data_IF_051880141067
#
_entry.id   IF_051880141067
#
_cell.length_a   1.000
_cell.length_b   1.000
_cell.length_c   1.000
_cell.angle_alpha   90.00
_cell.angle_beta   90.00
_cell.angle_gamma   90.00
#
_symmetry.space_group_name_H-M   'P 1'
#
loop_
_entity.id
_entity.type
_entity.pdbx_description
1 polymer ?
#
# COMPACT_ATOMS: atom_id res chain seq x y z
N UNK A 1 -2.40 -6.97 -10.16
CA UNK A 1 -2.13 -5.32 -9.39
C UNK A 1 -3.13 -4.40 -9.88
N UNK A 2 -3.34 -3.45 -8.96
CA UNK A 2 -4.33 -2.45 -9.01
C UNK A 2 -3.93 -1.10 -9.60
N UNK A 3 -4.41 -0.57 -10.45
CA UNK A 3 -3.98 0.47 -11.21
C UNK A 3 -4.15 1.60 -9.93
N UNK A 4 -3.19 2.76 -10.09
CA UNK A 4 -2.82 3.78 -9.54
C UNK A 4 -2.40 5.12 -10.34
N UNK A 5 -2.37 5.12 -11.42
CA UNK A 5 -2.23 5.83 -13.01
C UNK A 5 -2.06 4.82 -14.15
N UNK A 6 -2.71 5.49 -15.11
CA UNK A 6 -3.51 6.74 -14.86
C UNK A 6 -5.00 6.65 -14.55
N UNK A 7 -5.43 6.14 -14.37
CA UNK A 7 -6.64 5.95 -14.03
C UNK A 7 -7.14 4.89 -12.75
N UNK A 8 -7.27 5.17 -11.09
CA UNK A 8 -7.14 4.70 -9.89
C UNK A 8 -8.46 3.25 -10.33
N UNK A 9 -8.43 2.27 -9.87
CA UNK A 9 -8.92 1.41 -10.07
C UNK A 9 -9.50 0.87 -8.37
N UNK A 10 -11.04 1.44 -8.55
CA UNK A 10 -11.79 1.20 -7.05
C UNK A 10 -13.12 1.59 -7.06
N UNK A 11 -13.94 0.40 -6.72
CA UNK A 11 -15.24 -0.06 -6.60
C UNK A 11 -16.12 0.22 -5.51
N UNK A 12 -15.86 1.26 -4.70
CA UNK A 12 -16.75 1.84 -3.58
C UNK A 12 -18.10 2.43 -3.76
N UNK A 13 -19.19 2.29 -2.82
CA UNK A 13 -20.00 3.06 -2.89
C UNK A 13 -20.51 3.47 -1.76
N UNK A 14 -21.09 4.71 -2.19
CA UNK A 14 -21.36 5.70 -1.00
C UNK A 14 -22.20 5.27 -0.26
N UNK A 15 -22.18 4.92 1.52
CA UNK A 15 -22.63 4.85 2.01
C UNK A 15 -23.90 5.67 2.47
N UNK A 16 -23.87 6.70 1.98
CA UNK A 16 -25.16 7.68 2.10
C UNK A 16 -26.17 7.63 1.17
N UNK A 17 -25.53 7.38 0.07
CA UNK A 17 -26.48 7.52 -1.43
C UNK A 17 -26.47 6.72 -2.22
N UNK A 18 -25.52 5.68 -2.27
CA UNK A 18 -25.43 4.19 -2.94
C UNK A 18 -24.65 4.75 -4.22
N UNK A 19 -24.50 5.86 -4.83
CA UNK A 19 -23.84 6.22 -5.48
C UNK A 19 -22.29 5.68 -5.99
N UNK A 20 -21.80 4.85 -6.80
CA UNK A 20 -19.77 4.84 -7.03
C UNK A 20 -19.70 6.51 -6.72
N UNK A 21 -18.33 5.41 -6.04
CA UNK A 21 -17.58 6.67 -5.74
C UNK A 21 -16.15 7.00 -6.74
N UNK A 22 -15.84 8.17 -7.18
CA UNK A 22 -14.76 8.35 -7.48
C UNK A 22 -13.43 8.82 -7.17
N UNK A 23 -12.29 7.82 -7.41
CA UNK A 23 -11.36 7.99 -6.87
C UNK A 23 -10.39 9.00 -7.82
N UNK A 24 -9.80 10.06 -7.10
CA UNK A 24 -9.16 10.95 -7.74
C UNK A 24 -7.65 11.28 -7.32
N UNK A 25 -7.57 10.76 -6.15
CA UNK A 25 -5.89 10.35 -5.31
C UNK A 25 -5.86 9.18 -4.62
N UNK A 26 -4.95 8.91 -4.36
CA UNK A 26 -4.38 7.53 -3.60
C UNK A 26 -3.15 8.11 -2.80
N UNK A 27 -2.82 7.28 -1.74
CA UNK A 27 -1.65 7.29 -0.38
C UNK A 27 -1.67 6.17 -0.07
N UNK A 28 -0.24 6.03 0.08
CA UNK A 28 0.68 5.23 1.38
C UNK A 28 0.97 5.38 2.31
N UNK A 29 0.06 5.08 3.70
CA UNK A 29 0.39 6.37 4.96
C UNK A 29 1.60 5.95 6.24
N UNK A 30 1.77 4.92 5.42
CA UNK A 30 2.18 3.09 6.48
C UNK A 30 2.13 2.01 5.96
N UNK A 31 1.38 1.13 6.35
CA UNK A 31 0.59 -0.33 6.44
C UNK A 31 -0.57 -0.04 5.30
N UNK A 32 -1.10 1.11 5.26
CA UNK A 32 -2.43 1.31 4.29
C UNK A 32 -2.14 1.71 3.12
N UNK A 33 -2.97 1.37 2.26
CA UNK A 33 -2.62 1.67 0.75
C UNK A 33 -4.52 1.81 0.76
N UNK A 34 -4.47 4.11 0.24
CA UNK A 34 -5.88 4.53 0.59
C UNK A 34 -6.05 4.77 -1.07
N UNK A 35 -7.25 4.80 -1.38
CA UNK A 35 -7.79 5.56 -2.47
C UNK A 35 -8.65 6.99 -1.78
N UNK A 36 -8.16 7.98 -2.18
CA UNK A 36 -9.34 8.78 -1.89
C UNK A 36 -10.20 9.76 -2.89
N UNK A 37 -11.17 9.65 -1.98
CA UNK A 37 -12.30 9.52 -2.99
C UNK A 37 -13.76 10.49 -2.90
N UNK A 38 -14.38 10.92 -4.01
CA UNK A 38 -15.62 11.81 -3.94
C UNK A 38 -16.96 11.76 -4.15
N UNK A 39 -17.82 11.44 -3.66
CA UNK A 39 -18.94 10.91 -3.64
C UNK A 39 -19.59 11.90 -4.97
N UNK A 40 -20.25 11.90 -6.53
CA UNK A 40 -20.57 12.49 -6.95
C UNK A 40 -21.85 13.41 -7.12
N UNK A 41 -22.73 12.69 -6.13
CA UNK A 41 -24.15 13.01 -5.59
C UNK A 41 -24.11 13.47 -4.49
N UNK A 42 -23.68 13.47 -3.81
CA UNK A 42 -24.10 14.02 -1.78
C UNK A 42 -22.71 15.10 -1.54
N UNK A 43 -21.76 14.70 -2.52
CA UNK A 43 -20.40 15.51 -2.26
C UNK A 43 -19.41 14.71 -1.33
N UNK A 44 -19.68 14.04 -0.38
CA UNK A 44 -19.29 13.57 1.00
C UNK A 44 -17.82 12.91 0.14
N UNK A 45 -16.89 12.89 1.35
CA UNK A 45 -15.61 12.33 0.57
C UNK A 45 -14.98 11.57 1.74
N UNK A 46 -14.42 10.63 0.86
CA UNK A 46 -13.70 9.53 1.85
C UNK A 46 -12.27 9.13 1.38
N UNK A 47 -11.63 7.95 2.30
CA UNK A 47 -10.50 7.25 2.23
C UNK A 47 -11.33 6.10 2.54
N UNK A 48 -11.12 5.11 1.11
CA UNK A 48 -11.05 3.81 0.94
C UNK A 48 -9.65 2.86 0.97
N UNK A 49 -9.86 1.71 2.02
CA UNK A 49 -8.54 0.36 1.52
C UNK A 49 -8.78 0.40 0.41
N UNK A 50 -7.47 0.03 -0.67
CA UNK A 50 -7.42 -0.37 -1.63
C UNK A 50 -7.07 -2.27 -1.29
N UNK A 51 -7.56 -3.22 -2.55
CA UNK A 51 -7.83 -4.15 -1.85
C UNK A 51 -6.45 -4.89 -2.38
N UNK A 52 -5.64 -4.77 -1.06
CA UNK A 52 -3.78 -5.13 -1.06
C UNK A 52 -3.73 -5.49 0.29
N UNK A 53 -3.08 -6.51 0.75
CA UNK A 53 -2.43 -6.80 2.01
C UNK A 53 -4.33 -6.94 2.80
N UNK A 54 -4.34 -7.31 3.96
CA UNK A 54 -5.54 -6.85 4.52
C UNK A 54 -6.72 -5.90 4.29
N UNK A 55 -6.51 -5.31 3.12
CA UNK A 55 -7.35 -4.25 2.88
C UNK A 55 -8.21 -5.29 1.52
N UNK A 56 -7.35 -6.07 1.19
CA UNK A 56 -8.56 -7.35 0.53
C UNK A 56 -9.25 -7.80 0.97
N UNK A 57 -9.24 -8.26 1.83
CA UNK A 57 -10.18 -9.30 2.98
C UNK A 57 -11.14 -8.52 3.81
N UNK A 58 -10.36 -7.07 4.17
CA UNK A 58 -11.48 -6.40 5.19
C UNK A 58 -11.14 -5.22 4.74
N UNK A 59 -11.95 -4.19 3.47
CA UNK A 59 -11.95 -3.49 3.22
C UNK A 59 -12.94 -2.35 4.20
N UNK A 60 -11.88 -1.15 4.14
CA UNK A 60 -12.73 -0.33 5.43
C UNK A 60 -12.77 1.17 4.58
N UNK A 61 -14.09 1.94 4.99
CA UNK A 61 -14.12 3.17 4.33
C UNK A 61 -14.35 4.08 5.36
N UNK A 62 -13.59 5.54 5.37
CA UNK A 62 -13.14 6.00 6.11
C UNK A 62 -13.72 7.80 5.95
N UNK A 63 -14.90 8.16 6.22
CA UNK A 63 -15.63 9.46 6.30
C UNK A 63 -14.59 10.47 6.58
N UNK A 64 -14.47 11.80 5.53
CA UNK A 64 -13.08 12.41 6.07
C UNK A 64 -14.13 13.43 6.80
N UNK A 65 -15.13 13.63 6.82
CA UNK A 65 -15.39 14.33 7.92
C UNK A 65 -15.51 14.66 9.24
N UNK A 66 -16.05 13.10 9.46
CA UNK A 66 -16.21 12.43 10.64
C UNK A 66 -15.20 11.88 11.48
N UNK A 67 -14.60 11.07 10.26
CA UNK A 67 -12.92 10.57 11.00
C UNK A 67 -14.24 8.52 11.27
N UNK A 68 -14.40 8.52 11.16
CA UNK A 68 -15.83 7.49 11.17
C UNK A 68 -15.79 6.40 10.30
N UNK A 69 -14.33 5.45 10.66
CA UNK A 69 -14.87 3.99 9.91
C UNK A 69 -15.96 3.24 9.56
N UNK A 70 -15.97 2.66 8.41
CA UNK A 70 -17.40 1.98 7.62
C UNK A 70 -16.66 0.94 7.88
N UNK A 71 -17.31 -0.40 8.28
CA UNK A 71 -16.67 -1.56 8.14
C UNK A 71 -17.85 -2.63 7.71
N UNK A 72 -18.00 -2.95 6.39
CA UNK A 72 -19.12 -4.14 6.21
C UNK A 72 -18.53 -5.16 5.98
N UNK A 73 -17.17 -5.41 6.37
CA UNK A 73 -16.17 -6.87 6.93
C UNK A 73 -16.70 -7.24 8.57
N UNK A 74 -16.84 -6.57 9.21
CA UNK A 74 -16.53 -6.87 10.43
C UNK A 74 -15.64 -6.73 11.48
N UNK A 75 -14.97 -6.76 10.67
CA UNK A 75 -13.09 -6.44 11.07
C UNK A 75 -12.57 -5.14 11.97
N UNK A 76 -13.89 -5.11 13.22
CA UNK A 76 -13.77 -4.27 13.82
C UNK A 76 -12.55 -3.92 14.43
N UNK A 77 -11.56 -4.43 14.69
CA UNK A 77 -10.25 -3.82 15.33
C UNK A 77 -9.29 -3.11 14.11
N UNK A 78 -9.44 -3.50 12.96
CA UNK A 78 -9.01 -3.26 11.68
C UNK A 78 -9.68 -1.65 11.50
N UNK A 79 -10.95 -1.99 11.49
CA UNK A 79 -11.47 -0.51 11.45
C UNK A 79 -11.23 0.77 12.09
N UNK A 80 -11.07 0.53 13.34
CA UNK A 80 -10.43 0.95 14.81
C UNK A 80 -9.31 1.43 14.49
N UNK A 81 -8.30 0.81 13.98
CA UNK A 81 -6.92 1.19 13.50
C UNK A 81 -6.95 2.42 12.55
N UNK A 82 -8.07 2.25 11.65
CA UNK A 82 -7.60 3.55 10.36
C UNK A 82 -8.34 3.82 10.85
N UNK A 83 -9.26 4.57 12.04
CA UNK A 83 -10.11 5.49 12.35
C UNK A 83 -8.99 6.65 12.82
N UNK A 84 -8.28 5.44 14.45
CA UNK A 84 -7.61 5.98 15.09
C UNK A 84 -6.23 6.89 14.60
N UNK A 85 -5.95 6.12 13.74
CA UNK A 85 -4.69 6.62 12.47
C UNK A 85 -5.05 8.00 12.27
N UNK A 86 -6.47 8.01 11.51
CA UNK A 86 -6.70 9.05 10.95
C UNK A 86 -6.99 10.66 11.43
N UNK A 87 -6.96 10.33 13.33
CA UNK A 87 -7.34 11.07 14.25
C UNK A 87 -5.70 11.50 14.49
N UNK A 88 -4.82 10.64 14.80
CA UNK A 88 -3.53 10.50 15.05
C UNK A 88 -2.63 10.98 13.97
N UNK A 89 -3.04 11.40 12.61
CA UNK A 89 -2.38 11.88 11.36
C UNK A 89 -1.18 12.42 12.05
N UNK A 90 0.48 12.16 11.76
CA UNK A 90 1.46 12.61 11.78
C UNK A 90 1.76 13.35 10.67
N UNK A 91 2.97 14.50 10.23
CA UNK A 91 3.27 15.11 9.12
C UNK A 91 5.06 14.94 9.29
N UNK A 92 5.28 14.40 10.29
CA UNK A 92 6.87 13.56 11.03
C UNK A 92 7.51 13.28 9.81
N UNK A 93 8.78 13.78 9.23
CA UNK A 93 9.43 12.89 8.31
C UNK A 93 9.85 11.79 9.54
N UNK A 94 9.91 10.48 8.60
CA UNK A 94 10.62 9.34 9.17
C UNK A 94 11.79 9.30 8.02
N UNK A 95 12.72 8.52 8.79
CA UNK A 95 13.85 8.00 7.96
C UNK A 95 13.53 6.86 6.61
N UNK A 96 13.93 7.57 5.18
CA UNK A 96 13.83 7.09 4.17
C UNK A 96 15.12 6.85 3.11
N UNK A 97 15.23 6.12 3.37
CA UNK A 97 16.39 5.46 2.74
C UNK A 97 16.18 4.73 0.78
N UNK A 98 16.58 5.15 -0.22
CA UNK A 98 16.48 4.88 -1.25
C UNK A 98 17.84 4.03 -1.87
N UNK A 99 17.45 2.94 -2.68
CA UNK A 99 18.53 1.90 -3.16
C UNK A 99 18.48 1.35 -4.02
N UNK A 100 18.78 1.92 -5.37
CA UNK A 100 18.93 1.64 -6.68
C UNK A 100 19.50 0.71 -6.96
N UNK A 101 18.99 -0.67 -8.40
CA UNK A 101 19.80 -2.24 -8.24
C UNK A 101 19.55 -2.09 -9.71
N UNK A 102 18.18 -1.25 -10.51
CA UNK A 102 18.59 -1.13 -12.06
C UNK A 102 17.85 -0.29 -12.49
N UNK A 103 17.93 0.32 -13.67
CA UNK A 103 17.30 1.24 -14.47
C UNK A 103 15.36 1.17 -14.54
N UNK A 104 14.82 2.22 -13.94
CA UNK A 104 13.57 2.21 -14.27
C UNK A 104 13.30 2.36 -15.36
N UNK A 105 11.90 1.61 -15.59
CA UNK A 105 10.90 1.56 -16.59
C UNK A 105 9.90 2.78 -16.40
N UNK A 106 9.13 2.84 -17.22
CA UNK A 106 8.04 3.92 -17.64
C UNK A 106 7.19 3.52 -17.24
N UNK A 107 6.81 1.81 -16.35
CA UNK A 107 5.60 1.12 -15.74
C UNK A 107 6.25 0.67 -14.41
N UNK A 108 6.00 1.18 -12.88
CA UNK A 108 6.45 0.72 -11.73
C UNK A 108 4.93 -0.42 -11.00
N UNK A 109 5.40 -1.49 -10.39
CA UNK A 109 4.75 -1.87 -9.59
C UNK A 109 5.00 -1.43 -8.21
N UNK A 110 4.45 -1.00 -6.95
CA UNK A 110 4.79 -0.92 -5.82
C UNK A 110 4.52 -1.72 -4.46
N UNK A 111 5.09 -2.32 -3.96
CA UNK A 111 4.85 -3.39 -3.01
C UNK A 111 4.79 -2.81 -1.75
N UNK A 112 4.08 -2.29 -1.66
CA UNK A 112 4.01 -2.01 0.40
C UNK A 112 4.02 -3.03 1.34
N UNK A 113 5.43 -3.16 1.73
CA UNK A 113 5.75 -4.17 2.87
C UNK A 113 5.74 -3.74 4.51
N UNK A 114 5.33 -2.23 4.46
CA UNK A 114 4.84 -1.88 5.70
C UNK A 114 3.77 -2.05 6.23
N UNK A 115 4.23 -3.08 7.72
CA UNK A 115 3.43 -3.32 8.40
C UNK A 115 3.49 -3.41 10.02
N UNK A 116 2.47 -3.10 10.60
CA UNK A 116 2.61 -3.76 12.45
C UNK A 116 3.13 -4.94 12.80
N UNK A 117 2.73 -5.78 12.13
CA UNK A 117 3.54 -7.18 12.14
C UNK A 117 4.39 -7.67 11.39
N UNK A 118 5.79 -8.17 12.43
CA UNK A 118 6.62 -8.49 11.67
C UNK A 118 6.13 -9.68 10.35
N UNK A 119 5.79 -10.60 10.93
CA UNK A 119 4.83 -11.90 10.13
C UNK A 119 4.36 -11.18 8.43
N UNK A 120 3.20 -10.26 8.91
CA UNK A 120 2.97 -9.86 7.50
C UNK A 120 4.04 -8.90 6.92
N UNK A 121 4.92 -8.29 7.26
CA UNK A 121 6.16 -7.42 6.59
C UNK A 121 6.57 -8.42 5.60
N UNK A 122 7.22 -9.61 6.07
CA UNK A 122 7.66 -10.95 5.64
C UNK A 122 6.55 -11.36 4.24
N UNK A 123 5.47 -11.85 4.95
CA UNK A 123 4.78 -12.41 3.85
C UNK A 123 4.40 -11.67 2.71
N UNK A 124 4.29 -10.27 2.59
CA UNK A 124 4.00 -9.24 1.53
C UNK A 124 5.22 -9.50 1.07
N UNK A 125 6.80 -9.05 1.64
CA UNK A 125 7.87 -9.52 0.66
C UNK A 125 7.49 -10.58 -0.47
N UNK A 126 7.70 -12.02 0.07
CA UNK A 126 7.03 -12.71 -1.02
C UNK A 126 6.82 -12.86 -2.04
N UNK A 127 5.96 -11.63 -1.92
CA UNK A 127 4.79 -11.74 -3.21
C UNK A 127 6.06 -11.02 -3.90
N UNK A 128 6.80 -10.35 -4.03
CA UNK A 128 7.79 -10.07 -4.76
C UNK A 128 8.22 -10.65 -6.30
N UNK A 129 8.60 -12.02 -5.50
CA UNK A 129 8.94 -13.01 -6.67
C UNK A 129 8.20 -12.85 -8.01
N UNK A 130 6.79 -12.83 -7.84
CA UNK A 130 5.51 -12.75 -8.77
C UNK A 130 6.07 -11.91 -9.46
N UNK A 131 6.40 -10.89 -9.33
CA UNK A 131 6.61 -9.45 -10.40
C UNK A 131 7.74 -9.53 -10.85
N UNK A 132 8.96 -10.46 -10.40
CA UNK A 132 9.91 -10.69 -10.84
C UNK A 132 10.00 -11.83 -12.01
N UNK A 133 9.04 -12.57 -12.03
CA UNK A 133 9.30 -14.11 -12.47
C UNK A 133 8.52 -13.63 -13.70
N UNK A 134 7.03 -13.07 -13.52
CA UNK A 134 5.78 -13.04 -14.38
C UNK A 134 5.36 -11.53 -14.74
N UNK A 135 5.56 -10.45 -14.54
CA UNK A 135 5.77 -9.19 -14.74
C UNK A 135 7.33 -8.20 -15.13
N UNK A 136 7.80 -8.77 -16.33
CA UNK A 136 9.15 -8.62 -17.11
C UNK A 136 8.75 -7.06 -17.57
N UNK A 137 7.79 -6.54 -18.34
CA UNK A 137 7.33 -5.30 -18.05
C UNK A 137 7.68 -3.75 -17.04
N UNK A 138 7.65 -3.97 -15.85
CA UNK A 138 7.19 -3.11 -14.89
C UNK A 138 8.96 -3.10 -14.20
N UNK A 139 8.92 -1.72 -13.36
CA UNK A 139 10.19 -2.03 -12.14
C UNK A 139 9.37 -2.16 -10.89
N UNK A 140 9.74 -3.44 -10.53
CA UNK A 140 9.11 -3.63 -9.37
C UNK A 140 9.77 -2.50 -8.21
N UNK A 141 9.40 -1.98 -7.08
CA UNK A 141 9.69 -0.82 -6.13
C UNK A 141 9.12 -1.36 -4.70
N UNK A 142 9.83 -1.71 -4.25
CA UNK A 142 9.67 -2.38 -2.91
C UNK A 142 9.50 -1.25 -1.74
N UNK A 143 8.45 -0.99 -1.19
CA UNK A 143 9.23 -0.25 0.49
C UNK A 143 8.31 -1.18 1.42
N UNK A 144 9.79 -1.05 2.52
CA UNK A 144 10.23 -2.66 3.60
C UNK A 144 10.57 -1.57 4.67
N UNK A 145 10.86 -1.89 5.79
CA UNK A 145 11.33 -1.46 7.23
C UNK A 145 12.90 -2.18 6.99
N UNK A 146 13.70 -1.53 7.72
CA UNK A 146 15.23 -1.82 7.65
C UNK A 146 15.58 -3.41 7.71
N UNK A 147 14.52 -4.12 8.99
CA UNK A 147 14.80 -5.26 9.04
C UNK A 147 14.36 -6.28 7.92
N UNK A 148 14.16 -5.84 6.77
CA UNK A 148 14.06 -6.86 5.51
C UNK A 148 14.92 -6.72 4.39
N UNK A 149 15.20 -5.16 4.35
CA UNK A 149 16.46 -5.33 3.24
C UNK A 149 17.62 -5.84 3.07
N UNK A 150 17.63 -7.14 3.93
CA UNK A 150 18.77 -8.45 3.47
C UNK A 150 17.90 -9.16 2.56
N UNK A 151 16.67 -9.26 2.74
CA UNK A 151 15.88 -10.47 2.49
C UNK A 151 15.34 -9.53 0.88
N UNK A 152 15.70 -8.38 -0.04
CA UNK A 152 14.93 -8.07 -0.69
C UNK A 152 15.89 -8.99 -2.31
N UNK A 153 14.91 -9.71 -2.73
CA UNK A 153 15.32 -10.60 -3.39
C UNK A 153 16.21 -9.74 -5.02
N UNK A 154 16.91 -10.97 -5.48
CA UNK A 154 17.55 -9.82 -6.55
C UNK A 154 16.35 -9.54 -7.85
N UNK A 155 16.89 -8.65 -8.84
CA UNK A 155 16.13 -8.11 -9.76
C UNK A 155 14.94 -7.09 -9.33
N UNK A 156 14.95 -6.76 -8.13
CA UNK A 156 13.95 -5.53 -7.57
C UNK A 156 14.58 -4.16 -8.41
N UNK A 157 13.67 -3.32 -8.50
CA UNK A 157 14.62 -1.93 -9.40
C UNK A 157 14.96 -1.45 -8.31
N UNK A 158 14.28 -1.03 -7.15
CA UNK A 158 14.17 0.07 -5.90
C UNK A 158 13.63 -0.75 -5.15
N UNK A 159 14.32 -0.51 -4.03
CA UNK A 159 13.98 -0.57 -2.01
C UNK A 159 13.81 0.70 -1.51
N UNK A 160 12.72 1.28 -1.24
CA UNK A 160 12.74 2.34 -0.25
C UNK A 160 12.23 2.02 1.23
N UNK A 161 13.15 1.65 1.80
CA UNK A 161 14.00 1.51 3.27
C UNK A 161 13.06 2.59 4.06
N UNK A 162 12.02 2.45 4.52
CA UNK A 162 11.37 3.43 5.86
C UNK A 162 11.44 3.27 7.19
N UNK A 163 12.52 3.54 8.15
CA UNK A 163 12.34 3.36 9.15
C UNK A 163 11.77 3.91 10.13
N UNK A 164 10.13 3.00 9.75
CA UNK A 164 8.97 3.20 10.82
C UNK A 164 9.21 2.26 11.28
N UNK A 165 9.09 2.16 13.12
CA UNK A 165 9.19 1.09 13.59
C UNK A 165 8.21 0.69 13.91
N UNK A 166 7.79 -1.34 13.83
CA UNK A 166 6.54 -1.78 13.93
C UNK A 166 5.60 -1.43 14.55
N UNK A 167 5.89 -0.85 15.61
CA UNK A 167 4.82 -0.57 16.99
C UNK A 167 3.98 0.83 16.03
N UNK A 168 4.63 1.56 15.29
CA UNK A 168 3.85 2.31 14.85
C UNK A 168 3.39 1.80 13.10
N UNK A 169 3.57 1.60 12.77
CA UNK A 169 2.95 0.46 11.65
C UNK A 169 1.46 0.76 11.31
N UNK A 170 1.05 1.09 11.58
CA UNK A 170 -0.38 1.45 11.52
C UNK A 170 -0.53 3.20 11.47
N UNK A 171 0.62 4.11 12.13
CA UNK A 171 0.48 5.22 11.55
C UNK A 171 -0.08 5.67 10.77
N UNK A 172 -0.87 6.76 10.40
CA UNK A 172 -1.23 7.53 9.39
C UNK A 172 0.00 8.92 9.09
N UNK A 173 0.82 8.67 8.23
CA UNK A 173 2.16 9.39 8.65
C UNK A 173 1.67 10.03 6.70
N UNK A 174 1.09 11.05 7.15
CA UNK A 174 1.30 12.35 5.41
C UNK A 174 2.38 13.01 4.90
N UNK A 175 3.13 13.15 5.52
CA UNK A 175 5.05 13.03 5.19
C UNK A 175 5.19 11.89 3.73
N UNK A 176 4.98 10.73 4.88
CA UNK A 176 5.20 9.48 3.91
C UNK A 176 4.47 9.22 2.67
N UNK A 177 3.31 9.85 2.88
CA UNK A 177 2.07 9.64 1.69
C UNK A 177 2.84 10.48 0.49
N UNK A 178 3.35 11.62 1.00
CA UNK A 178 3.73 12.93 -0.11
C UNK A 178 4.97 12.57 -0.58
N UNK A 179 5.85 11.77 0.11
CA UNK A 179 7.20 11.75 -0.02
C UNK A 179 6.96 9.85 -1.39
N UNK A 180 6.24 9.28 -0.64
CA UNK A 180 6.01 8.24 -1.48
C UNK A 180 5.17 8.70 -3.14
N UNK A 181 4.14 9.55 -3.26
CA UNK A 181 3.39 10.16 -4.65
C UNK A 181 4.33 11.04 -5.15
N UNK A 182 5.24 12.06 -4.98
CA UNK A 182 5.94 12.22 -5.44
C UNK A 182 7.04 11.72 -6.46
N UNK A 183 7.57 10.45 -5.35
CA UNK A 183 8.62 9.97 -6.40
C UNK A 183 8.00 9.05 -7.35
N UNK A 184 6.51 8.93 -7.07
CA UNK A 184 5.64 7.55 -8.54
C UNK A 184 5.27 8.66 -9.69
N UNK A 185 5.12 10.16 -9.50
CA UNK A 185 4.73 11.03 -10.31
C UNK A 185 5.49 11.04 -11.91
N UNK A 186 7.05 10.27 -11.45
CA UNK A 186 7.45 10.49 -12.54
C UNK A 186 7.22 9.00 -13.31
N UNK A 187 6.81 8.12 -12.98
CA UNK A 187 6.04 6.75 -14.04
C UNK A 187 5.05 7.27 -15.06
N UNK A 188 4.89 6.68 -15.80
CA UNK A 188 3.78 6.49 -17.15
C UNK A 188 2.82 6.22 -16.06
N UNK A 189 2.67 5.13 -15.65
CA UNK A 189 1.81 3.83 -15.35
C UNK A 189 2.09 3.55 -14.02
N UNK A 190 1.55 3.50 -13.15
CA UNK A 190 1.88 3.22 -11.68
C UNK A 190 0.78 2.08 -11.47
N UNK A 191 1.44 0.86 -10.52
CA UNK A 191 0.27 -0.07 -9.91
C UNK A 191 0.66 -0.74 -8.88
N UNK A 192 -0.41 -0.69 -7.82
CA UNK A 192 -0.37 -1.39 -6.50
C UNK A 192 -0.23 -3.14 -6.33
N UNK A 193 0.97 -3.36 -6.07
CA UNK A 193 0.73 -4.92 -5.76
C UNK A 193 -0.25 -5.20 -4.96
N UNK A 194 -0.53 -6.27 -5.21
CA UNK A 194 -2.60 -7.17 -4.13
C UNK A 194 -1.12 -7.50 -3.13
N UNK A 195 -0.16 -8.05 -3.17
CA UNK A 195 0.25 -8.49 -1.90
C UNK A 195 -0.33 -9.31 -0.99
N UNK A 196 -0.58 -10.20 -1.45
CA UNK A 196 -1.31 -11.19 -0.60
C UNK A 196 -0.78 -11.92 0.78
N UNK A 197 -1.64 -11.63 1.53
CA UNK A 197 -1.66 -11.81 3.05
C UNK A 197 -0.67 -12.74 3.29
N UNK A 198 -1.12 -14.26 2.98
CA UNK A 198 -0.87 -15.21 2.59
C UNK A 198 -0.68 -16.04 1.31
N UNK A 199 0.63 -15.08 0.87
CA UNK A 199 1.15 -16.84 -0.15
C UNK A 199 1.32 -17.90 -0.39
N UNK A 200 1.55 -18.73 -1.11
CA UNK A 200 1.36 -20.41 -0.88
C UNK A 200 2.87 -20.78 -0.69
N UNK A 201 2.80 -21.82 0.04
CA UNK A 201 5.02 -22.27 -0.26
C UNK A 201 5.00 -22.16 -1.84
N UNK A 202 4.00 -22.83 -2.70
CA UNK A 202 4.62 -23.04 -3.96
C UNK A 202 4.70 -21.91 -5.02
N UNK A 203 4.78 -20.78 -4.68
CA UNK A 203 4.60 -19.82 -5.40
C UNK A 203 5.53 -18.91 -5.03
N UNK A 204 6.31 -19.25 -4.07
CA UNK A 204 7.59 -18.47 -4.38
C UNK A 204 8.93 -19.57 -3.83
N UNK A 205 9.68 -19.14 -3.67
CA UNK A 205 11.34 -19.98 -3.80
C UNK A 205 11.89 -19.46 -2.55
N UNK A 206 12.09 -19.55 -1.19
CA UNK A 206 12.50 -18.85 -0.18
C UNK A 206 14.34 -19.04 -0.39
N UNK A 207 14.76 -19.56 -1.10
CA UNK A 207 16.41 -19.42 -1.25
C UNK A 207 16.55 -18.15 -2.13
N UNK A 208 15.80 -17.56 -3.12
CA UNK A 208 16.11 -16.50 -3.76
C UNK A 208 16.17 -14.93 -3.04
N UNK A 209 15.26 -15.02 -1.17
CA UNK A 209 15.66 -13.79 -0.61
C UNK A 209 16.10 -14.47 0.59
N UNK A 210 16.41 -15.96 1.42
CA UNK A 210 17.66 -15.86 2.08
C UNK A 210 18.67 -15.98 1.31
N UNK A 211 19.24 -16.08 -0.05
CA UNK A 211 20.76 -16.65 -0.45
C UNK A 211 21.02 -18.20 -0.39
N UNK A 212 20.93 -18.35 0.80
CA UNK A 212 21.06 -19.88 1.46
C UNK A 212 19.74 -21.15 1.59
#
# INVERSE_FOLDING_TARGET
MICLKPDIECSSKCPNCAANLIAFDWLITGMRNLADLRCPDCKREFYADLPAGQGLYTPVLLDKKTGAAIDDSNAVWFAAWLADSYQKRSAKPVGFKVRRFANLKNKAVVLNCLDTLYGHSLLKLLNAQYYLDFQLDVSLIVICPPFLEWLLPDGVAEAWIVDLPLRRGTEWNDWLANEIGARLESFREVFLSVAFSHPHSEDFDIERFTRV
#
